data_IF_644379485740
#
_entry.id   IF_644379485740
#
_cell.length_a   1.000
_cell.length_b   1.000
_cell.length_c   1.000
_cell.angle_alpha   90.00
_cell.angle_beta   90.00
_cell.angle_gamma   90.00
#
_symmetry.space_group_name_H-M   'P 1'
#
loop_
_entity.id
_entity.type
_entity.pdbx_description
1 polymer ?
#
# COMPACT_ATOMS: atom_id res chain seq x y z
N UNK A 1 -11.99 -19.87 -24.92
CA UNK A 1 -12.35 -18.95 -23.65
C UNK A 1 -11.67 -17.63 -24.40
N UNK A 2 -12.54 -16.67 -24.63
CA UNK A 2 -12.09 -15.30 -25.18
C UNK A 2 -11.52 -14.55 -24.90
N UNK A 3 -9.87 -14.28 -25.62
CA UNK A 3 -9.08 -13.35 -25.37
C UNK A 3 -9.84 -12.12 -24.50
N UNK A 4 -10.79 -11.63 -24.53
CA UNK A 4 -10.93 -10.43 -23.57
C UNK A 4 -11.46 -10.63 -22.16
N UNK A 5 -12.41 -12.02 -21.62
CA UNK A 5 -12.40 -12.53 -20.68
C UNK A 5 -11.42 -12.38 -19.75
N UNK A 6 -9.95 -13.12 -20.43
CA UNK A 6 -8.56 -13.04 -20.04
C UNK A 6 -8.08 -12.16 -19.58
N UNK A 7 -8.14 -10.74 -20.62
CA UNK A 7 -7.58 -9.54 -20.34
C UNK A 7 -8.45 -8.66 -18.94
N UNK A 8 -9.76 -8.99 -18.59
CA UNK A 8 -10.49 -8.62 -17.97
C UNK A 8 -10.65 -8.91 -16.74
N UNK A 9 -10.09 -10.30 -16.56
CA UNK A 9 -9.35 -10.69 -15.22
C UNK A 9 -8.03 -10.43 -14.86
N UNK A 10 -7.08 -10.39 -16.05
CA UNK A 10 -6.07 -9.97 -15.63
C UNK A 10 -5.69 -8.09 -15.26
N UNK A 11 -6.79 -7.65 -16.01
CA UNK A 11 -6.90 -6.16 -15.41
C UNK A 11 -7.29 -5.79 -13.91
N UNK A 12 -8.47 -6.73 -13.46
CA UNK A 12 -8.98 -6.59 -12.23
C UNK A 12 -8.22 -7.12 -11.00
N UNK A 13 -7.23 -8.20 -11.61
CA UNK A 13 -5.99 -8.78 -10.45
C UNK A 13 -4.71 -7.30 -9.93
N UNK A 14 -4.72 -6.65 -11.51
CA UNK A 14 -3.52 -5.59 -11.01
C UNK A 14 -4.06 -4.57 -10.17
N UNK A 15 -3.17 -3.91 -9.34
CA UNK A 15 -2.90 -2.72 -8.30
C UNK A 15 -3.44 -1.97 -9.07
N UNK A 16 -4.18 -1.03 -9.18
CA UNK A 16 -4.21 0.49 -9.92
C UNK A 16 -3.23 1.40 -9.50
N UNK A 17 -2.01 1.33 -9.04
CA UNK A 17 -1.11 1.68 -8.93
C UNK A 17 -0.02 1.13 -8.52
N UNK A 18 1.17 1.13 -9.18
CA UNK A 18 2.94 0.38 -8.54
C UNK A 18 3.63 1.53 -9.25
N UNK A 19 4.65 1.68 -8.64
CA UNK A 19 6.10 2.15 -9.19
C UNK A 19 6.20 2.55 -9.98
N UNK A 20 7.01 2.73 -11.21
CA UNK A 20 7.72 2.42 -12.36
C UNK A 20 9.51 2.04 -11.53
N UNK A 21 9.87 0.71 -11.56
CA UNK A 21 10.72 0.20 -10.73
C UNK A 21 11.63 -0.47 -11.72
N UNK A 22 13.02 -0.11 -12.50
CA UNK A 22 13.75 -0.44 -13.67
C UNK A 22 14.90 -0.69 -13.11
N UNK A 23 15.99 -1.34 -13.50
CA UNK A 23 16.57 -2.19 -13.66
C UNK A 23 17.91 -1.24 -13.09
N UNK A 24 18.59 -1.84 -11.97
CA UNK A 24 19.34 -1.03 -11.47
C UNK A 24 19.27 0.22 -10.06
N UNK A 25 17.72 0.20 -10.12
CA UNK A 25 17.58 1.09 -9.09
C UNK A 25 17.55 0.21 -7.57
N UNK A 26 17.51 0.82 -6.50
CA UNK A 26 17.59 0.41 -5.43
C UNK A 26 16.34 0.62 -4.60
N UNK A 27 15.60 -0.78 -4.22
CA UNK A 27 14.66 -0.26 -3.77
C UNK A 27 14.64 -0.92 -2.49
N UNK A 28 13.37 -0.58 -1.44
CA UNK A 28 13.06 -1.47 0.02
C UNK A 28 11.50 -1.78 -0.60
N UNK A 29 11.37 -3.52 -0.76
CA UNK A 29 10.21 -4.08 -0.82
C UNK A 29 9.63 -4.64 0.67
N UNK A 30 8.05 -4.21 0.58
CA UNK A 30 7.43 -4.10 2.02
C UNK A 30 6.47 -5.58 1.65
N UNK A 31 7.03 -6.61 2.32
CA UNK A 31 6.35 -7.58 2.16
C UNK A 31 5.46 -8.13 3.24
N UNK A 32 4.17 -8.31 2.92
CA UNK A 32 3.40 -8.90 4.46
C UNK A 32 3.84 -10.40 4.52
N UNK A 33 4.50 -11.22 5.62
CA UNK A 33 4.44 -12.34 5.76
C UNK A 33 3.00 -12.66 6.76
N UNK A 34 3.02 -13.77 6.43
CA UNK A 34 2.18 -14.37 7.87
C UNK A 34 2.69 -15.31 8.61
N UNK A 35 2.33 -15.23 10.17
CA UNK A 35 3.15 -15.83 10.89
C UNK A 35 2.23 -16.71 11.76
N UNK A 36 1.36 -17.64 11.52
CA UNK A 36 0.67 -18.41 12.37
C UNK A 36 -0.55 -17.58 12.43
N UNK A 37 -0.94 -16.68 13.59
CA UNK A 37 -2.35 -15.77 13.89
C UNK A 37 -1.62 -14.15 13.13
N UNK A 38 -0.13 -14.33 13.34
CA UNK A 38 0.30 -12.92 13.15
C UNK A 38 0.45 -12.53 11.97
N UNK A 39 0.20 -11.35 11.21
CA UNK A 39 1.25 -10.90 10.22
C UNK A 39 2.14 -9.33 10.03
N UNK A 40 2.97 -9.86 9.98
CA UNK A 40 3.97 -8.85 9.84
C UNK A 40 4.44 -8.13 8.76
N UNK A 41 4.63 -6.99 8.55
CA UNK A 41 5.37 -6.45 7.26
C UNK A 41 7.04 -7.11 7.61
N UNK A 42 7.94 -7.24 6.69
CA UNK A 42 9.07 -7.60 6.02
C UNK A 42 9.64 -6.46 5.45
N UNK A 43 10.59 -5.53 5.45
CA UNK A 43 11.55 -4.69 4.73
C UNK A 43 12.73 -5.15 3.88
N UNK A 44 12.44 -5.95 2.21
CA UNK A 44 14.17 -6.25 1.75
C UNK A 44 14.22 -5.14 0.64
N UNK A 45 15.56 -4.17 1.12
CA UNK A 45 16.03 -3.57 0.38
C UNK A 45 17.69 -4.23 -0.32
N UNK A 46 17.21 -3.74 -1.22
CA UNK A 46 18.51 -4.21 -2.62
C UNK A 46 18.36 -3.57 -3.73
N UNK A 47 18.99 -3.76 -4.25
CA UNK A 47 18.98 -3.71 -5.95
C UNK A 47 18.61 -4.27 -7.02
N UNK A 48 17.68 -3.85 -7.80
CA UNK A 48 17.18 -4.84 -8.85
C UNK A 48 18.00 -5.25 -10.19
N UNK A 49 18.25 -6.26 -10.12
CA UNK A 49 19.21 -7.04 -11.00
C UNK A 49 18.23 -6.98 -12.43
N UNK A 50 17.04 -7.49 -12.53
CA UNK A 50 16.27 -7.75 -13.46
C UNK A 50 14.59 -7.37 -13.36
N UNK A 51 14.14 -6.72 -14.54
CA UNK A 51 12.47 -6.34 -14.73
C UNK A 51 12.10 -7.57 -15.20
N UNK A 52 10.71 -8.41 -15.54
CA UNK A 52 10.16 -9.08 -16.24
C UNK A 52 8.74 -8.36 -16.22
N UNK A 53 8.21 -8.71 -17.82
CA UNK A 53 6.69 -8.76 -17.99
C UNK A 53 6.06 -6.91 -17.00
N UNK A 54 7.11 -5.90 -17.70
CA UNK A 54 6.83 -4.95 -17.52
C UNK A 54 5.02 -4.38 -18.00
N UNK A 55 4.34 -3.70 -17.32
CA UNK A 55 3.41 -2.88 -17.39
C UNK A 55 2.21 -4.38 -17.30
N UNK A 56 1.91 -5.33 -17.04
CA UNK A 56 1.52 -7.02 -17.01
C UNK A 56 1.35 -7.38 -15.61
N UNK A 57 -0.18 -7.96 -15.33
CA UNK A 57 -0.56 -8.27 -13.48
C UNK A 57 0.59 -9.05 -13.48
N UNK A 58 1.42 -10.08 -14.32
CA UNK A 58 2.26 -11.08 -14.19
C UNK A 58 4.07 -10.28 -14.36
N UNK A 59 4.12 -8.69 -13.80
CA UNK A 59 5.02 -7.73 -13.92
C UNK A 59 5.78 -8.33 -12.52
N UNK A 60 6.98 -8.56 -12.69
CA UNK A 60 8.23 -9.17 -11.35
C UNK A 60 9.30 -8.49 -11.71
N UNK A 61 9.58 -8.23 -10.21
CA UNK A 61 11.32 -7.38 -9.95
C UNK A 61 12.05 -8.69 -9.55
N UNK A 62 13.53 -8.95 -9.84
CA UNK A 62 14.37 -9.55 -8.74
C UNK A 62 15.09 -8.85 -8.36
N UNK A 63 15.04 -8.76 -7.36
CA UNK A 63 15.98 -7.95 -6.15
C UNK A 63 16.94 -9.04 -5.23
N UNK A 64 18.27 -8.18 -5.50
CA UNK A 64 19.52 -8.58 -4.93
C UNK A 64 19.88 -7.36 -3.83
N UNK A 65 20.26 -8.25 -2.63
CA UNK A 65 21.17 -8.00 -1.47
C UNK A 65 22.26 -9.05 -1.32
N UNK A 66 23.36 -8.25 -0.28
CA UNK A 66 24.05 -8.89 -0.18
C UNK A 66 24.12 -8.60 1.47
N UNK A 67 23.82 -9.73 2.11
CA UNK A 67 23.46 -10.23 3.53
C UNK A 67 24.88 -11.03 4.21
N UNK A 68 25.44 -10.37 5.14
CA UNK A 68 26.97 -11.30 6.02
C UNK A 68 27.70 -12.17 5.11
N UNK A 69 27.88 -11.03 3.92
CA UNK A 69 28.63 -11.49 2.92
C UNK A 69 27.88 -12.84 1.62
N UNK A 70 27.02 -12.83 2.03
CA UNK A 70 26.60 -13.89 0.88
C UNK A 70 25.39 -12.94 0.15
N UNK A 71 25.09 -13.17 -1.11
CA UNK A 71 24.28 -12.45 -1.85
C UNK A 71 23.07 -13.47 -2.47
N UNK A 72 22.15 -12.79 -2.11
CA UNK A 72 20.80 -12.84 -1.46
C UNK A 72 19.66 -12.54 -2.80
N UNK A 73 19.17 -13.29 -3.54
CA UNK A 73 18.07 -12.36 -4.43
C UNK A 73 16.57 -13.14 -4.85
N UNK A 74 15.99 -12.15 -4.50
CA UNK A 74 14.64 -12.47 -4.17
C UNK A 74 13.54 -12.54 -5.30
N UNK A 75 12.71 -12.36 -5.82
CA UNK A 75 11.71 -12.45 -7.30
C UNK A 75 10.51 -12.07 -5.94
N UNK A 76 9.81 -10.81 -6.83
CA UNK A 76 8.77 -10.35 -6.38
C UNK A 76 7.70 -9.87 -7.38
N UNK A 77 6.53 -10.47 -6.98
CA UNK A 77 5.44 -9.72 -7.89
C UNK A 77 4.72 -9.09 -7.58
N UNK A 78 5.13 -7.72 -8.87
CA UNK A 78 4.47 -6.16 -8.08
C UNK A 78 3.02 -6.51 -7.57
N UNK A 79 2.28 -7.03 -8.60
CA UNK A 79 0.81 -6.92 -8.35
C UNK A 79 0.38 -7.89 -7.35
N UNK A 80 1.28 -8.82 -6.55
CA UNK A 80 0.72 -9.45 -5.51
C UNK A 80 0.36 -9.16 -4.44
N UNK A 81 -1.07 -9.84 -3.64
CA UNK A 81 -1.33 -8.77 -2.45
C UNK A 81 -0.24 -9.06 -0.99
N UNK A 82 1.13 -10.32 -1.29
CA UNK A 82 2.07 -10.43 -0.37
C UNK A 82 2.73 -9.01 -0.20
N UNK A 83 2.94 -8.00 -1.61
CA UNK A 83 3.76 -7.22 -1.61
C UNK A 83 2.83 -5.83 -1.00
N UNK A 84 3.06 -4.88 -0.50
CA UNK A 84 2.33 -3.87 0.26
C UNK A 84 2.72 -3.28 -0.59
N UNK A 85 4.07 -2.58 -0.59
CA UNK A 85 4.24 -1.32 -1.02
C UNK A 85 5.57 -1.78 -1.89
N UNK A 86 6.42 -0.94 -2.49
CA UNK A 86 7.81 -0.36 -3.00
C UNK A 86 8.24 1.01 -3.13
N UNK A 87 9.05 1.06 -2.20
CA UNK A 87 9.70 2.28 -2.59
C UNK A 87 10.90 2.32 -3.32
N UNK A 88 11.79 3.35 -4.32
CA UNK A 88 12.75 3.26 -5.01
C UNK A 88 13.51 4.65 -3.83
N UNK A 89 14.40 4.03 -3.16
CA UNK A 89 15.44 4.80 -2.80
C UNK A 89 16.62 5.50 -3.73
N UNK A 90 17.16 4.74 -4.37
CA UNK A 90 18.13 5.66 -5.55
C UNK A 90 17.80 4.93 -6.73
N UNK A 91 18.15 5.49 -7.78
CA UNK A 91 18.14 5.15 -9.07
C UNK A 91 19.34 5.59 -9.46
N UNK A 92 19.77 4.30 -10.67
CA UNK A 92 20.79 4.25 -11.41
C UNK A 92 21.27 3.92 -12.72
N UNK A 93 21.81 4.42 -13.50
CA UNK A 93 22.15 4.73 -14.62
C UNK A 93 22.45 2.98 -15.25
N UNK A 94 21.86 2.44 -16.11
CA UNK A 94 21.89 0.72 -16.52
C UNK A 94 21.70 1.07 -18.22
N UNK A 95 22.41 0.20 -18.99
CA UNK A 95 22.57 -0.46 -20.45
C UNK A 95 21.61 -1.52 -20.53
N UNK A 96 21.54 -2.52 -19.65
CA UNK A 96 21.01 -3.56 -19.79
C UNK A 96 19.72 -3.56 -19.03
N UNK A 97 18.82 -4.42 -19.10
CA UNK A 97 17.61 -4.88 -17.87
C UNK A 97 17.80 -5.59 -17.49
N UNK A 98 18.68 -7.07 -17.69
CA UNK A 98 19.26 -8.16 -16.69
C UNK A 98 20.95 -7.94 -16.39
N UNK A 99 21.14 -7.50 -15.15
CA UNK A 99 22.46 -7.02 -14.39
C UNK A 99 22.59 -8.01 -13.52
N UNK A 100 22.78 -9.45 -14.77
CA UNK A 100 23.58 -11.03 -14.06
C UNK A 100 25.34 -10.40 -13.62
N UNK A 101 26.11 -9.56 -14.21
CA UNK A 101 27.54 -9.61 -14.12
C UNK A 101 27.47 -9.08 -12.08
N UNK A 102 26.42 -8.10 -11.72
CA UNK A 102 26.39 -7.45 -10.31
C UNK A 102 26.55 -9.14 -9.39
N UNK A 103 26.49 -10.48 -9.78
CA UNK A 103 26.47 -11.63 -9.06
C UNK A 103 28.00 -11.90 -8.98
N UNK A 104 28.86 -11.17 -9.54
CA UNK A 104 30.61 -11.57 -9.58
C UNK A 104 31.14 -10.38 -9.25
N UNK A 105 30.63 -9.29 -8.95
CA UNK A 105 31.00 -7.94 -8.66
C UNK A 105 30.82 -7.85 -7.19
N UNK A 106 31.76 -7.34 -6.56
CA UNK A 106 31.44 -6.91 -4.85
C UNK A 106 32.26 -5.76 -4.99
N UNK A 107 31.95 -4.60 -3.89
CA UNK A 107 32.99 -3.58 -3.49
C UNK A 107 32.60 -2.45 -4.25
N UNK A 108 33.48 -1.87 -4.53
CA UNK A 108 33.60 -0.72 -5.43
C UNK A 108 33.38 -1.27 -6.73
N UNK A 109 33.56 -2.25 -7.40
CA UNK A 109 33.17 -2.74 -8.55
C UNK A 109 31.48 -3.22 -8.80
N UNK A 110 30.89 -3.42 -7.63
CA UNK A 110 29.51 -3.44 -7.91
C UNK A 110 28.60 -2.22 -7.60
N UNK A 111 29.34 -0.94 -7.88
CA UNK A 111 28.61 0.12 -7.46
C UNK A 111 28.18 0.78 -8.95
N UNK A 112 26.72 1.36 -8.76
CA UNK A 112 26.49 1.77 -10.22
C UNK A 112 26.30 2.96 -10.13
N UNK A 113 26.76 3.85 -11.47
CA UNK A 113 26.27 5.20 -11.50
C UNK A 113 24.91 5.99 -10.87
N UNK A 114 24.70 7.06 -10.06
CA UNK A 114 23.74 7.42 -9.67
C UNK A 114 23.10 8.47 -10.81
N UNK A 115 21.95 8.40 -10.75
CA UNK A 115 21.04 9.67 -11.23
C UNK A 115 20.23 10.12 -10.44
N UNK A 116 20.48 11.49 -10.52
CA UNK A 116 19.24 12.63 -9.57
C UNK A 116 17.67 11.98 -9.98
N UNK A 117 17.02 11.70 -9.55
CA UNK A 117 15.76 11.64 -9.42
C UNK A 117 14.47 12.24 -8.24
N UNK A 118 13.61 12.87 -8.77
CA UNK A 118 12.32 13.23 -7.72
C UNK A 118 12.16 12.06 -6.55
N UNK A 119 12.76 11.53 -5.82
CA UNK A 119 12.15 10.38 -4.88
C UNK A 119 10.75 10.87 -4.13
N UNK A 120 10.10 11.49 -3.88
CA UNK A 120 8.65 11.85 -3.24
C UNK A 120 7.87 11.46 -4.46
N UNK A 121 7.80 12.43 -5.86
CA UNK A 121 7.53 12.41 -7.11
C UNK A 121 6.98 10.74 -7.42
N UNK A 122 8.28 9.98 -7.36
CA UNK A 122 8.30 8.89 -8.00
C UNK A 122 7.18 8.09 -6.84
N UNK A 123 7.64 7.96 -5.58
CA UNK A 123 7.21 7.18 -4.42
C UNK A 123 5.77 7.41 -4.17
N UNK A 124 5.16 8.87 -4.38
CA UNK A 124 4.24 9.29 -4.27
C UNK A 124 2.81 8.39 -4.82
N UNK A 125 3.22 7.34 -4.96
CA UNK A 125 2.24 6.44 -5.68
C UNK A 125 1.42 6.54 -5.01
N UNK A 126 -0.34 7.64 -4.67
CA UNK A 126 -1.12 7.84 -3.82
C UNK A 126 -2.34 6.62 -4.42
N UNK A 127 -2.54 5.68 -3.65
CA UNK A 127 -3.95 5.09 -4.01
C UNK A 127 -5.07 5.56 -4.01
N UNK A 128 -5.35 6.30 -5.15
CA UNK A 128 -6.36 7.36 -5.30
C UNK A 128 -7.68 6.57 -4.75
N UNK A 129 -7.49 5.68 -5.03
CA UNK A 129 -8.68 4.25 -4.73
C UNK A 129 -8.59 4.13 -2.71
N UNK A 130 -7.77 4.09 -2.62
CA UNK A 130 -7.62 3.94 -1.17
C UNK A 130 -7.92 5.24 -0.54
N UNK A 131 -7.64 6.33 -0.96
CA UNK A 131 -8.13 8.07 -0.37
C UNK A 131 -9.83 7.34 -0.51
N UNK A 132 -9.93 7.32 -1.70
CA UNK A 132 -11.67 7.90 -1.62
C UNK A 132 -12.47 6.71 -1.18
N UNK A 133 -11.65 5.34 -0.61
CA UNK A 133 -12.25 4.54 0.22
C UNK A 133 -12.29 4.96 1.77
N UNK A 134 -10.88 4.98 1.95
CA UNK A 134 -10.59 5.72 3.41
C UNK A 134 -11.35 7.46 3.60
N UNK A 135 -11.88 7.78 2.29
CA UNK A 135 -13.05 9.19 2.88
C UNK A 135 -13.83 8.72 2.76
N UNK A 136 -14.74 8.05 1.81
CA UNK A 136 -15.59 7.48 2.36
C UNK A 136 -16.52 6.76 3.74
N UNK A 137 -15.31 5.71 3.64
CA UNK A 137 -15.74 5.20 5.45
C UNK A 137 -15.66 6.16 6.30
N UNK A 138 -14.76 7.49 6.11
CA UNK A 138 -14.55 8.60 7.13
C UNK A 138 -15.84 9.34 7.25
N UNK A 139 -16.44 9.54 6.24
CA UNK A 139 -17.65 9.94 5.84
C UNK A 139 -19.08 9.40 6.55
N UNK A 140 -18.65 7.70 6.28
CA UNK A 140 -19.96 6.78 7.16
C UNK A 140 -19.72 7.17 8.35
N UNK A 141 -18.78 7.23 8.72
CA UNK A 141 -18.73 7.01 10.59
C UNK A 141 -18.96 8.36 11.01
N UNK A 142 -18.47 9.81 10.01
CA UNK A 142 -18.80 10.67 10.88
C UNK A 142 -20.65 11.19 10.65
N UNK A 143 -21.87 10.78 9.70
CA UNK A 143 -22.71 10.20 9.16
C UNK A 143 -23.61 9.53 10.31
N UNK A 144 -22.67 8.11 10.88
CA UNK A 144 -23.30 7.31 11.93
C UNK A 144 -22.66 7.99 13.48
N UNK A 145 -21.99 8.62 13.63
CA UNK A 145 -21.89 9.22 14.70
C UNK A 145 -22.63 10.49 14.94
N UNK A 146 -23.03 11.48 14.04
CA UNK A 146 -24.00 12.81 13.83
C UNK A 146 -25.29 12.19 13.98
N UNK A 147 -25.62 10.68 13.62
CA UNK A 147 -27.08 9.82 14.17
C UNK A 147 -27.30 9.55 15.47
N UNK A 148 -26.48 9.42 15.98
CA UNK A 148 -25.96 8.71 17.22
C UNK A 148 -25.96 9.54 17.78
N UNK A 149 -25.79 10.91 17.70
CA UNK A 149 -25.65 12.06 18.67
C UNK A 149 -26.98 12.73 18.63
N UNK A 150 -27.59 12.97 17.48
CA UNK A 150 -29.23 12.98 17.52
C UNK A 150 -30.42 12.22 17.75
N UNK A 151 -29.96 11.18 18.05
CA UNK A 151 -30.71 9.78 19.13
C UNK A 151 -30.34 10.20 20.56
N UNK A 152 -29.59 10.52 21.14
CA UNK A 152 -29.24 10.82 21.92
C UNK A 152 -29.40 12.36 22.31
N UNK A 153 -29.43 12.84 21.85
CA UNK A 153 -30.12 14.03 21.95
C UNK A 153 -31.64 14.32 21.65
N UNK A 154 -32.24 13.66 21.41
CA UNK A 154 -33.96 13.49 20.96
C UNK A 154 -34.25 12.90 22.53
N UNK A 155 -33.62 11.81 22.86
CA UNK A 155 -33.77 10.85 23.62
C UNK A 155 -33.60 12.26 25.08
N UNK A 156 -32.68 12.73 24.94
CA UNK A 156 -32.40 13.54 26.13
C UNK A 156 -33.87 14.42 26.35
N UNK A 157 -34.16 15.04 25.04
CA UNK A 157 -35.20 16.12 25.35
C UNK A 157 -36.74 15.38 25.21
N UNK A 158 -36.92 14.18 25.36
CA UNK A 158 -37.61 13.55 25.67
C UNK A 158 -37.82 13.25 27.03
N UNK A 159 -36.62 12.97 28.01
CA UNK A 159 -36.29 12.81 29.09
C UNK A 159 -36.65 13.95 30.09
N UNK A 160 -35.98 15.18 29.32
CA UNK A 160 -36.97 16.03 29.96
C UNK A 160 -37.93 16.83 29.63
N UNK A 161 -38.74 16.51 28.95
CA UNK A 161 -40.24 17.13 28.56
C UNK A 161 -41.30 15.91 29.41
N UNK A 162 -40.44 14.51 29.85
CA UNK A 162 -41.51 14.07 30.72
C UNK A 162 -41.46 14.35 32.20
N UNK A 163 -40.07 14.92 32.66
CA UNK A 163 -39.43 15.71 34.07
C UNK A 163 -40.16 16.69 34.03
N UNK A 164 -40.39 17.45 33.29
CA UNK A 164 -41.21 18.87 33.18
C UNK A 164 -42.79 18.71 33.47
N UNK A 165 -43.89 17.88 32.64
CA UNK A 165 -44.86 17.47 33.02
C UNK A 165 -44.93 16.76 34.27
N UNK A 166 -43.93 16.20 34.79
CA UNK A 166 -44.66 15.11 36.04
C UNK A 166 -43.95 16.63 37.16
N UNK A 167 -43.07 17.41 36.94
CA UNK A 167 -43.17 18.70 37.68
C UNK A 167 -44.62 19.31 37.90
N UNK A 168 -44.76 19.55 36.62
CA UNK A 168 -45.88 20.58 36.79
C UNK A 168 -47.87 20.10 37.11
N UNK A 169 -47.56 18.34 37.12
CA UNK A 169 -48.10 17.72 37.59
C UNK A 169 -48.14 17.60 39.25
N UNK A 170 -47.25 17.54 39.86
CA UNK A 170 -46.75 17.93 41.44
C UNK A 170 -47.14 19.38 41.94
N UNK A 171 -46.95 20.00 40.79
CA UNK A 171 -47.26 21.49 41.77
C UNK A 171 -49.11 21.87 41.26
N UNK A 172 -49.91 20.82 40.37
CA UNK A 172 -51.13 21.22 40.18
C UNK A 172 -52.18 20.31 41.34
N UNK A 173 -51.39 19.75 42.19
CA UNK A 173 -51.95 18.81 42.73
C UNK A 173 -51.48 19.26 44.64
N UNK A 174 -51.16 20.07 45.07
CA UNK A 174 -50.69 20.69 46.24
C UNK A 174 -51.80 21.89 46.23
#
# INVERSE_FOLDING_TARGET
MSFALIQKVNNEQKKAQVVDVRSGDTVRVHQKIKEGNKERIQIFEGVVIRTDNKGQHTSRITVRKIASGVGVEKSFLLHSPLVEKVEIVRRSKVRRNFLSFLRARSGKGARLTAVQFDREAVNSVVDKHAEEEAARLKEEAKKEAEAKQAEKDAEAAELEAKQKAVEEAHKANG
#
